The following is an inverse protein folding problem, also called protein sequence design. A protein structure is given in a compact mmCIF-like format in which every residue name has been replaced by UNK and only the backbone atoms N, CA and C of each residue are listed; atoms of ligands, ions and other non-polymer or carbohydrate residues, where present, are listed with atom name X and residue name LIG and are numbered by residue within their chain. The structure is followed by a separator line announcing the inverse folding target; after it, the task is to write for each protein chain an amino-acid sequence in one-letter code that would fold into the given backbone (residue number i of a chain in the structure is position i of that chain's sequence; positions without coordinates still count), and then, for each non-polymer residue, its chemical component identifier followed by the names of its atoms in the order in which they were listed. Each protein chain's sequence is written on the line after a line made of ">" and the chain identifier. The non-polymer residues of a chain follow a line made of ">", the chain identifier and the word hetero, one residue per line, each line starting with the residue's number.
data_IF_973139509378
#
_entry.id   IF_973139509378
#
_cell.length_a   1.000
_cell.length_b   1.000
_cell.length_c   1.000
_cell.angle_alpha   90.00
_cell.angle_beta   90.00
_cell.angle_gamma   90.00
#
_symmetry.space_group_name_H-M   'P 1'
#
loop_
_entity.id
_entity.type
_entity.pdbx_description
1 polymer ?
#
# COMPACT_ATOMS: atom_id res chain seq x y z
N UNK A 1 10.54 -5.59 14.70
CA UNK A 1 10.61 -6.64 13.72
C UNK A 1 12.02 -6.02 13.07
N UNK A 2 12.35 -5.14 12.48
CA UNK A 2 13.52 -4.56 11.89
C UNK A 2 14.55 -4.62 12.30
N UNK A 3 14.68 -4.32 13.68
CA UNK A 3 15.68 -4.19 14.68
C UNK A 3 16.56 -5.73 15.29
N UNK A 4 15.12 -6.65 15.17
CA UNK A 4 15.46 -7.85 16.00
C UNK A 4 16.47 -8.37 15.01
N UNK A 5 16.00 -8.45 13.64
CA UNK A 5 16.74 -9.69 12.54
C UNK A 5 18.17 -8.75 12.11
N UNK A 6 18.70 -7.50 12.48
CA UNK A 6 19.52 -6.61 12.18
C UNK A 6 20.74 -7.44 12.53
N UNK A 7 20.83 -8.03 13.61
CA UNK A 7 22.33 -8.84 14.20
C UNK A 7 22.52 -9.96 13.57
N UNK A 8 22.09 -10.99 13.01
CA UNK A 8 21.61 -11.34 11.73
C UNK A 8 22.42 -11.24 10.50
N UNK A 9 22.43 -9.68 10.04
CA UNK A 9 23.02 -9.08 9.04
C UNK A 9 21.39 -8.71 7.85
N UNK A 10 20.57 -9.27 8.47
CA UNK A 10 19.28 -9.11 7.77
C UNK A 10 18.35 -7.91 7.97
N UNK A 11 18.18 -7.51 6.53
CA UNK A 11 17.36 -5.84 6.31
C UNK A 11 15.91 -6.68 6.16
N UNK A 12 15.30 -5.70 6.53
CA UNK A 12 13.87 -5.51 6.30
C UNK A 12 13.40 -4.22 5.89
N UNK A 13 12.46 -3.90 5.21
CA UNK A 13 11.83 -2.89 4.78
C UNK A 13 10.86 -2.85 4.27
N UNK A 14 9.49 -1.64 4.64
CA UNK A 14 8.10 -1.90 4.35
C UNK A 14 8.22 -1.00 3.03
N UNK A 15 7.20 -1.05 2.50
CA UNK A 15 7.02 -0.36 0.90
C UNK A 15 5.11 -0.10 1.28
N UNK A 16 4.97 1.10 1.53
CA UNK A 16 3.78 1.68 0.72
C UNK A 16 2.91 2.53 -0.04
N UNK A 17 2.59 1.46 -0.66
CA UNK A 17 2.39 1.96 -1.78
C UNK A 17 0.59 2.76 -1.65
N UNK A 18 0.20 3.83 -2.54
CA UNK A 18 -0.99 4.57 -2.87
C UNK A 18 -2.00 3.15 -3.78
N UNK A 19 -3.23 3.59 -3.36
CA UNK A 19 -4.25 3.04 -4.50
C UNK A 19 -4.11 2.91 -5.56
N UNK A 20 -4.26 1.45 -6.38
CA UNK A 20 -3.79 1.25 -7.88
C UNK A 20 -4.85 0.48 -8.36
N UNK A 21 -5.73 1.36 -9.56
CA UNK A 21 -6.50 0.53 -10.94
C UNK A 21 -6.14 -0.39 -11.58
N UNK A 22 -5.10 -0.62 -11.22
CA UNK A 22 -4.07 -1.90 -12.71
C UNK A 22 -4.10 -3.16 -11.71
N UNK A 23 -5.18 -3.55 -10.43
CA UNK A 23 -4.55 -4.88 -9.70
C UNK A 23 -5.61 -5.44 -9.87
N UNK A 24 -5.64 -7.04 -9.93
CA UNK A 24 -6.86 -7.64 -9.71
C UNK A 24 -7.39 -7.46 -8.46
N UNK A 25 -6.61 -6.89 -7.47
CA UNK A 25 -6.63 -7.04 -6.08
C UNK A 25 -8.30 -5.86 -5.93
N UNK A 26 -7.79 -4.75 -6.94
CA UNK A 26 -8.78 -3.47 -7.33
C UNK A 26 -10.28 -4.38 -7.49
N UNK A 27 -9.87 -4.98 -8.14
CA UNK A 27 -11.28 -5.82 -8.87
C UNK A 27 -12.15 -6.77 -8.07
N UNK A 28 -11.48 -7.23 -7.45
CA UNK A 28 -11.95 -8.16 -6.01
C UNK A 28 -12.27 -7.67 -4.58
N UNK A 29 -11.37 -6.49 -4.57
CA UNK A 29 -12.08 -6.13 -3.01
C UNK A 29 -13.34 -5.59 -2.26
N UNK A 30 -14.24 -5.45 -3.53
CA UNK A 30 -15.46 -5.15 -3.46
C UNK A 30 -16.39 -6.34 -3.28
N UNK A 31 -16.01 -6.98 -3.76
CA UNK A 31 -17.20 -8.85 -3.79
C UNK A 31 -16.79 -9.34 -2.53
N UNK A 32 -15.55 -8.93 -1.91
CA UNK A 32 -15.11 -9.70 -0.60
C UNK A 32 -15.39 -8.77 1.13
N UNK A 33 -15.83 -7.43 0.31
CA UNK A 33 -16.35 -6.36 1.37
C UNK A 33 -17.66 -6.77 2.42
N UNK A 34 -17.64 -7.20 3.61
CA UNK A 34 -18.66 -7.76 4.51
C UNK A 34 -18.85 -6.61 5.68
N UNK A 35 -20.11 -6.65 5.81
CA UNK A 35 -20.96 -5.82 6.71
C UNK A 35 -21.79 -4.43 6.47
N UNK A 36 -22.23 -4.36 5.11
CA UNK A 36 -23.14 -3.89 4.56
C UNK A 36 -24.51 -4.24 4.75
N UNK A 37 -24.59 -5.45 5.34
CA UNK A 37 -25.78 -6.25 5.62
C UNK A 37 -26.38 -5.99 7.04
N UNK A 38 -25.09 -5.20 7.55
CA UNK A 38 -25.25 -5.53 9.12
C UNK A 38 -26.08 -4.18 9.87
N UNK A 39 -26.93 -4.42 10.84
CA UNK A 39 -27.76 -3.14 11.17
C UNK A 39 -27.08 -1.57 11.91
N UNK A 40 -25.92 -2.36 12.55
CA UNK A 40 -25.19 -0.89 13.25
C UNK A 40 -24.41 0.07 12.08
N UNK A 41 -23.21 -1.36 11.32
CA UNK A 41 -22.95 -0.42 10.65
C UNK A 41 -22.54 -0.46 8.86
N UNK A 42 -24.07 -0.39 8.74
CA UNK A 42 -24.32 -0.49 7.10
C UNK A 42 -24.10 1.24 7.01
N UNK A 43 -24.22 1.86 7.53
CA UNK A 43 -24.05 3.44 6.92
C UNK A 43 -22.49 3.68 6.84
N UNK A 44 -21.46 3.01 8.15
CA UNK A 44 -20.46 3.10 8.01
C UNK A 44 -20.07 2.62 6.49
N UNK A 45 -19.96 1.56 6.48
CA UNK A 45 -19.83 0.66 5.51
C UNK A 45 -19.98 1.51 3.64
N UNK A 46 -21.05 1.71 3.52
CA UNK A 46 -21.79 2.42 2.56
C UNK A 46 -20.65 3.43 2.50
N UNK A 47 -20.36 4.86 3.68
CA UNK A 47 -20.04 5.87 3.54
C UNK A 47 -18.44 5.45 2.93
N UNK A 48 -17.66 4.52 3.34
CA UNK A 48 -16.18 4.15 3.55
C UNK A 48 -16.02 3.55 2.08
N UNK A 49 -17.17 2.67 1.20
CA UNK A 49 -17.03 2.08 -0.13
C UNK A 49 -17.12 3.42 -1.12
N UNK A 50 -17.91 4.45 -0.67
CA UNK A 50 -18.15 5.27 -1.54
C UNK A 50 -16.51 6.20 -1.55
N UNK A 51 -15.92 6.53 -0.20
CA UNK A 51 -15.07 7.22 -0.72
C UNK A 51 -13.69 6.21 -0.81
N UNK A 52 -13.54 5.11 -0.70
CA UNK A 52 -12.67 3.89 -1.57
C UNK A 52 -12.92 4.14 -3.14
N UNK A 53 -14.40 4.24 -3.79
CA UNK A 53 -14.29 4.36 -5.02
C UNK A 53 -13.93 5.76 -4.88
N UNK A 54 -14.14 6.76 -4.66
CA UNK A 54 -14.01 8.34 -5.30
C UNK A 54 -12.45 7.77 -4.89
N UNK A 55 -11.83 7.48 -3.96
CA UNK A 55 -10.12 7.41 -4.52
C UNK A 55 -9.37 7.47 -5.77
N UNK A 56 -10.08 8.66 -6.84
CA UNK A 56 -9.50 8.45 -8.12
C UNK A 56 -8.62 9.49 -8.31
N UNK A 57 -7.15 9.01 -7.87
CA UNK A 57 -6.00 9.96 -8.30
C UNK A 57 -5.31 8.93 -9.27
N UNK A 58 -4.07 10.17 -9.78
CA UNK A 58 -3.33 8.98 -10.47
C UNK A 58 -3.01 8.01 -9.54
N UNK A 59 -3.09 6.64 -9.68
CA UNK A 59 -3.04 5.77 -8.89
C UNK A 59 -1.61 4.84 -8.75
N UNK A 60 -1.20 4.75 -7.86
CA UNK A 60 0.09 4.17 -7.36
C UNK A 60 0.31 3.05 -9.00
N UNK A 61 1.16 3.32 -9.58
CA UNK A 61 1.16 2.31 -11.18
C UNK A 61 1.98 0.87 -10.71
N UNK A 62 1.86 0.02 -11.18
CA UNK A 62 2.63 -2.04 -10.38
C UNK A 62 4.40 -1.11 -10.64
N UNK A 63 4.35 -0.45 -11.61
CA UNK A 63 5.68 -0.10 -11.78
C UNK A 63 6.51 0.32 -10.71
N UNK A 64 6.05 1.49 -10.36
CA UNK A 64 6.55 2.56 -9.20
C UNK A 64 7.00 1.89 -7.95
N UNK A 65 5.59 0.29 -7.81
CA UNK A 65 6.15 -0.39 -6.36
C UNK A 65 7.05 -1.46 -6.68
N UNK A 66 7.23 -2.22 -7.55
CA UNK A 66 8.25 -2.68 -8.38
C UNK A 66 9.78 -1.97 -8.16
N UNK A 67 9.95 -0.81 -8.81
CA UNK A 67 11.14 -0.43 -8.72
C UNK A 67 11.75 -0.07 -6.70
N UNK A 68 10.07 0.97 -6.40
CA UNK A 68 10.61 1.07 -5.06
C UNK A 68 11.03 -0.55 -4.55
N UNK A 69 10.62 -1.57 -4.73
CA UNK A 69 10.99 -2.76 -4.11
C UNK A 69 12.46 -3.18 -4.11
N UNK A 70 12.58 -2.73 -5.28
CA UNK A 70 14.06 -3.03 -5.98
C UNK A 70 14.98 -1.95 -5.71
N UNK A 71 15.03 -0.75 -5.19
CA UNK A 71 15.69 0.11 -4.58
C UNK A 71 16.09 -0.53 -3.03
N UNK A 72 15.18 -0.79 -2.53
CA UNK A 72 15.02 -0.79 -1.27
C UNK A 72 16.08 -1.95 -0.50
N UNK A 73 15.70 -3.13 -1.99
CA UNK A 73 16.90 -4.29 -2.03
C UNK A 73 18.27 -3.99 -1.89
N UNK A 74 18.28 -3.32 -3.04
CA UNK A 74 19.47 -3.25 -3.21
C UNK A 74 20.61 -1.66 -2.72
N UNK A 75 19.53 -0.85 -2.24
CA UNK A 75 20.40 0.24 -1.67
C UNK A 75 21.65 0.31 -0.79
N UNK A 76 22.80 0.50 -0.63
CA UNK A 76 23.91 -0.02 0.31
C UNK A 76 23.91 1.36 1.55
N UNK A 77 23.29 2.51 1.05
CA UNK A 77 23.21 3.52 2.15
C UNK A 77 21.52 3.70 2.52
N UNK A 78 20.55 2.67 3.11
CA UNK A 78 19.66 2.97 3.63
C UNK A 78 19.29 3.89 4.40
N UNK A 79 18.44 5.34 4.04
CA UNK A 79 18.06 5.93 4.83
C UNK A 79 17.15 5.70 6.29
N UNK A 80 17.71 5.54 7.52
CA UNK A 80 17.34 5.02 8.67
C UNK A 80 15.95 5.80 8.82
N UNK A 81 14.87 5.90 8.24
CA UNK A 81 13.66 5.34 8.27
C UNK A 81 12.88 4.54 7.37
N UNK A 82 12.36 3.92 8.23
CA UNK A 82 11.73 2.66 7.82
C UNK A 82 10.25 2.86 7.16
N UNK A 83 10.32 3.76 6.38
CA UNK A 83 8.93 3.78 5.42
C UNK A 83 9.40 4.22 3.85
N UNK A 84 9.40 3.34 2.63
CA UNK A 84 9.26 3.91 1.41
C UNK A 84 8.09 4.17 1.01
N UNK A 85 7.22 5.45 0.61
CA UNK A 85 6.51 5.83 -0.12
C UNK A 85 6.59 5.35 -1.56
N UNK A 86 5.98 4.66 -2.44
CA UNK A 86 5.67 4.49 -3.50
C UNK A 86 4.98 6.27 -4.43
N UNK A 87 5.44 6.61 -5.28
CA UNK A 87 5.17 7.26 -5.47
C UNK A 87 5.09 8.84 -4.82
N UNK A 88 6.14 9.46 -4.69
CA UNK A 88 6.51 10.98 -4.74
C UNK A 88 8.34 11.23 -5.49
N UNK A 89 8.30 11.43 -6.75
CA UNK A 89 9.28 11.45 -8.02
C UNK A 89 8.70 12.43 -8.60
N UNK A 90 8.65 13.15 -8.43
CA UNK A 90 8.48 14.13 -9.76
C UNK A 90 8.21 15.86 -9.26
N UNK A 91 9.01 16.49 -9.11
CA UNK A 91 8.99 17.83 -8.60
C UNK A 91 8.70 18.39 -7.64
#
# INVERSE_FOLDING_TARGET
>A
MASEVEAFGVRVHTVLPGSSGETSFRDTALTNLRGIDDEVYDEFMRQTIVRMLKSVGPGTRSKEVAEAVWRAATDAYPRRRGCWAVGRGSR
#
